data_IF_401338558717
#
_entry.id   IF_401338558717
#
_cell.length_a   1.000
_cell.length_b   1.000
_cell.length_c   1.000
_cell.angle_alpha   90.00
_cell.angle_beta   90.00
_cell.angle_gamma   90.00
#
_symmetry.space_group_name_H-M   'P 1'
#
loop_
_entity.id
_entity.type
_entity.pdbx_description
1 polymer ?
#
# COMPACT_ATOMS: atom_id res chain seq x y z
N UNK A 1 -2.00 23.17 -23.78
CA UNK A 1 -1.16 23.52 -22.67
C UNK A 1 -0.07 22.64 -22.72
N UNK A 2 1.14 23.18 -23.46
CA UNK A 2 1.98 22.44 -24.34
C UNK A 2 3.28 21.54 -23.30
N UNK A 3 3.24 20.13 -23.70
CA UNK A 3 4.07 19.27 -22.85
C UNK A 3 5.63 19.76 -24.01
N UNK A 4 6.60 20.24 -22.27
CA UNK A 4 7.37 20.50 -22.34
C UNK A 4 8.43 19.47 -23.10
N UNK A 5 9.16 18.90 -24.00
CA UNK A 5 9.90 18.16 -24.02
C UNK A 5 11.09 17.46 -22.89
N UNK A 6 11.41 16.22 -22.97
CA UNK A 6 12.41 15.91 -21.79
C UNK A 6 13.87 16.13 -22.74
N UNK A 7 14.88 16.81 -22.05
CA UNK A 7 16.21 17.23 -22.02
C UNK A 7 16.87 15.59 -21.10
N UNK A 8 17.67 15.10 -21.98
CA UNK A 8 18.56 14.12 -21.87
C UNK A 8 20.09 14.73 -21.66
N UNK A 9 20.33 15.07 -20.83
CA UNK A 9 21.33 15.66 -20.62
C UNK A 9 22.58 14.85 -20.12
N UNK A 10 23.50 14.47 -20.90
CA UNK A 10 24.37 13.42 -20.60
C UNK A 10 25.72 14.03 -20.03
N UNK A 11 26.69 13.65 -18.63
CA UNK A 11 27.79 14.26 -18.00
C UNK A 11 28.15 13.42 -18.12
N UNK A 12 29.34 13.08 -18.38
CA UNK A 12 30.44 12.02 -18.48
C UNK A 12 31.25 11.95 -16.75
N UNK A 13 31.77 10.45 -16.45
CA UNK A 13 32.23 10.38 -15.06
C UNK A 13 33.62 10.93 -14.62
N UNK A 14 33.61 10.91 -13.66
CA UNK A 14 34.95 11.41 -13.18
C UNK A 14 35.03 10.14 -11.86
N UNK A 15 35.84 9.51 -11.41
CA UNK A 15 36.32 8.24 -10.60
C UNK A 15 36.31 8.75 -8.82
N UNK A 16 35.95 8.43 -8.16
CA UNK A 16 35.68 8.37 -7.12
C UNK A 16 36.23 7.12 -6.02
N UNK A 17 37.27 6.81 -5.00
CA UNK A 17 37.61 5.58 -4.65
C UNK A 17 36.41 5.20 -3.54
N UNK A 18 36.33 3.80 -3.38
CA UNK A 18 35.36 3.05 -2.25
C UNK A 18 36.66 2.99 -0.98
N UNK A 19 35.96 3.58 0.06
CA UNK A 19 36.25 2.90 1.50
C UNK A 19 35.44 2.36 2.21
N UNK A 20 35.71 1.08 2.47
CA UNK A 20 35.09 -0.11 3.07
C UNK A 20 34.94 0.28 4.56
N UNK A 21 34.12 0.55 4.86
CA UNK A 21 33.44 0.36 6.46
C UNK A 21 32.67 -0.96 6.85
N UNK A 22 33.17 -1.91 8.09
CA UNK A 22 32.79 -3.12 8.00
C UNK A 22 31.86 -2.98 9.20
N UNK A 23 30.21 -3.48 9.32
CA UNK A 23 29.51 -3.42 10.46
C UNK A 23 29.99 -4.87 11.04
N UNK A 24 30.41 -4.58 12.41
CA UNK A 24 30.27 -5.63 13.42
C UNK A 24 28.50 -5.64 13.92
N UNK A 25 28.40 -7.24 13.36
CA UNK A 25 27.46 -7.43 14.39
C UNK A 25 27.76 -7.73 15.85
N UNK A 26 26.31 -6.54 17.14
CA UNK A 26 26.49 -7.20 18.14
C UNK A 26 25.45 -8.30 18.40
N UNK A 27 25.67 -9.46 19.04
CA UNK A 27 25.40 -10.45 19.10
C UNK A 27 24.21 -9.95 20.64
N UNK A 28 23.01 -9.32 20.34
CA UNK A 28 21.94 -9.36 21.83
C UNK A 28 21.73 -10.45 22.11
N UNK A 29 21.86 -9.53 23.62
CA UNK A 29 20.79 -10.67 25.09
C UNK A 29 19.28 -10.91 24.75
N UNK A 30 18.81 -12.16 25.44
CA UNK A 30 17.76 -12.81 25.43
C UNK A 30 17.02 -11.82 26.58
N UNK A 31 16.01 -10.74 26.37
CA UNK A 31 15.01 -10.43 26.84
C UNK A 31 14.25 -11.33 27.41
N UNK A 32 13.86 -11.96 28.48
CA UNK A 32 12.87 -12.57 29.38
C UNK A 32 11.48 -12.47 29.11
N UNK A 33 11.00 -13.60 28.74
CA UNK A 33 9.71 -13.69 28.08
C UNK A 33 8.52 -13.33 29.31
N UNK A 34 7.97 -12.48 29.05
CA UNK A 34 6.43 -12.52 29.92
C UNK A 34 5.82 -13.76 30.73
N UNK A 35 5.43 -14.14 31.83
CA UNK A 35 4.43 -14.94 32.39
C UNK A 35 3.36 -15.37 31.14
N UNK A 36 2.48 -14.70 30.58
CA UNK A 36 1.75 -15.19 29.60
C UNK A 36 2.08 -15.22 28.10
N UNK A 37 3.34 -15.18 27.57
CA UNK A 37 4.14 -15.11 26.51
C UNK A 37 4.45 -17.15 26.67
N UNK A 38 5.11 -17.74 27.98
CA UNK A 38 5.22 -18.98 27.56
C UNK A 38 4.03 -20.25 27.25
N UNK A 39 3.08 -19.41 27.79
CA UNK A 39 1.53 -20.46 27.42
C UNK A 39 1.53 -20.84 26.08
N UNK A 40 1.68 -19.19 25.28
CA UNK A 40 1.43 -19.87 23.76
C UNK A 40 2.68 -20.41 23.09
N UNK A 41 4.40 -20.63 23.67
CA UNK A 41 5.25 -21.06 23.04
C UNK A 41 5.53 -22.76 23.20
N UNK A 42 4.71 -23.23 24.36
CA UNK A 42 5.01 -24.79 24.23
C UNK A 42 3.55 -25.49 23.45
N UNK A 43 2.89 -24.90 22.61
CA UNK A 43 1.92 -25.60 21.71
C UNK A 43 2.53 -25.71 20.05
N UNK A 44 2.45 -26.60 19.21
CA UNK A 44 1.48 -25.99 17.84
C UNK A 44 0.51 -25.86 17.82
N UNK A 45 0.01 -24.72 17.13
CA UNK A 45 -1.68 -24.64 16.65
C UNK A 45 -2.45 -25.37 16.00
N UNK A 46 -1.68 -26.60 15.17
CA UNK A 46 -2.42 -27.83 14.78
C UNK A 46 -2.26 -28.67 15.44
N UNK A 47 -2.13 -28.72 17.01
CA UNK A 47 -2.05 -30.22 18.02
C UNK A 47 -2.99 -29.63 18.41
N UNK A 48 -3.60 -28.60 19.02
CA UNK A 48 -5.04 -28.78 19.64
C UNK A 48 -5.76 -27.12 18.92
N UNK A 49 -6.97 -27.14 19.25
CA UNK A 49 -8.15 -26.37 19.43
C UNK A 49 -7.88 -24.94 20.12
N UNK A 50 -7.42 -25.76 21.78
CA UNK A 50 -7.24 -25.23 22.71
C UNK A 50 -6.03 -24.03 22.69
N UNK A 51 -4.60 -24.92 21.78
CA UNK A 51 -3.87 -24.13 21.79
C UNK A 51 -3.79 -23.20 20.35
N UNK A 52 -4.53 -23.48 19.09
CA UNK A 52 -5.19 -22.20 18.57
C UNK A 52 -5.47 -21.11 18.85
N UNK A 53 -7.04 -21.60 20.32
CA UNK A 53 -7.59 -20.22 20.67
C UNK A 53 -6.33 -19.33 21.49
N UNK A 54 -5.73 -20.06 22.14
CA UNK A 54 -4.78 -19.06 23.19
C UNK A 54 -3.67 -18.45 22.18
N UNK A 55 -3.42 -18.95 20.91
CA UNK A 55 -2.11 -18.47 20.29
C UNK A 55 -3.15 -16.63 19.34
N UNK A 56 -4.15 -16.61 19.18
CA UNK A 56 -5.17 -16.19 18.72
C UNK A 56 -5.48 -14.81 19.68
N UNK A 57 -5.73 -15.34 20.30
CA UNK A 57 -6.01 -14.39 21.84
C UNK A 57 -4.76 -13.80 22.20
N UNK A 58 -3.49 -13.97 22.40
CA UNK A 58 -2.33 -13.66 22.46
C UNK A 58 -2.12 -12.32 21.52
N UNK A 59 -2.51 -13.20 20.23
CA UNK A 59 -1.97 -12.25 19.14
C UNK A 59 -3.23 -11.02 18.91
N UNK A 60 -4.24 -11.11 19.32
CA UNK A 60 -5.56 -10.31 20.23
C UNK A 60 -4.36 -9.22 20.85
N UNK A 61 -4.07 -9.78 21.82
CA UNK A 61 -3.18 -8.64 22.72
C UNK A 61 -2.33 -7.86 22.39
N UNK A 62 -1.15 -8.58 21.69
CA UNK A 62 -0.35 -8.02 20.86
C UNK A 62 -0.73 -6.99 19.78
N UNK A 63 -1.66 -7.33 19.33
CA UNK A 63 -2.21 -6.18 17.36
C UNK A 63 -3.06 -5.19 18.33
N UNK A 64 -4.05 -5.45 19.92
CA UNK A 64 -4.63 -4.33 20.38
C UNK A 64 -4.32 -3.44 21.12
N UNK A 65 -3.86 -3.90 21.61
CA UNK A 65 -2.88 -3.35 23.45
C UNK A 65 -1.63 -3.07 23.95
N UNK A 66 -1.10 -4.22 23.15
CA UNK A 66 0.79 -4.25 23.35
C UNK A 66 1.44 -3.01 23.04
N UNK A 67 2.16 -2.36 23.26
CA UNK A 67 2.98 -0.99 23.09
C UNK A 67 4.28 -1.19 23.04
N UNK A 68 4.87 -2.27 23.48
CA UNK A 68 6.57 -2.71 23.27
C UNK A 68 7.47 -1.55 24.23
N UNK A 69 6.50 -1.05 24.98
CA UNK A 69 7.05 0.07 26.26
C UNK A 69 7.41 1.31 25.04
N UNK A 70 6.43 1.42 24.15
CA UNK A 70 7.24 2.63 23.71
C UNK A 70 6.04 3.90 23.56
N UNK A 71 5.96 4.76 22.34
CA UNK A 71 4.87 5.83 22.62
C UNK A 71 3.47 6.02 22.91
N UNK A 72 3.11 4.96 23.19
CA UNK A 72 1.40 3.67 23.68
C UNK A 72 0.76 3.70 22.27
N UNK A 73 1.23 3.66 20.88
CA UNK A 73 0.47 3.39 19.86
C UNK A 73 0.76 1.56 20.05
N UNK A 74 -0.57 1.06 19.64
CA UNK A 74 -0.86 -0.38 18.70
C UNK A 74 -1.00 -0.14 17.86
N UNK A 75 -0.84 -1.26 17.48
CA UNK A 75 -1.28 -1.76 15.90
C UNK A 75 -3.00 -1.09 15.52
N UNK A 76 -3.65 -1.17 16.58
CA UNK A 76 -5.01 -0.81 16.93
C UNK A 76 -5.18 0.74 16.77
N UNK A 77 -4.05 1.88 16.78
CA UNK A 77 -4.12 2.97 17.04
C UNK A 77 -4.24 3.03 15.31
N UNK A 78 -4.27 2.98 14.82
CA UNK A 78 -4.17 3.35 12.94
C UNK A 78 -5.06 2.46 11.95
N UNK A 79 -5.15 0.72 12.66
CA UNK A 79 -6.11 0.07 12.22
C UNK A 79 -7.23 -0.04 12.59
N UNK A 80 -8.12 0.40 12.43
CA UNK A 80 -9.67 0.51 13.05
C UNK A 80 -10.34 -1.17 13.17
N UNK A 81 -11.38 -1.08 14.28
CA UNK A 81 -11.87 -2.82 13.54
C UNK A 81 -12.87 -2.76 12.46
N UNK A 82 -13.34 -1.73 12.12
CA UNK A 82 -14.16 -1.77 11.02
C UNK A 82 -13.90 -1.84 9.26
N UNK A 83 -12.54 -1.28 9.11
CA UNK A 83 -12.11 -0.78 7.89
C UNK A 83 -10.68 -1.28 7.66
N UNK A 84 -9.86 -1.68 8.88
CA UNK A 84 -8.34 -1.80 8.59
C UNK A 84 -7.54 -0.72 8.54
N UNK A 85 -8.35 0.38 8.19
CA UNK A 85 -7.07 1.51 7.96
C UNK A 85 -8.01 2.92 9.06
N UNK A 86 -7.86 4.00 9.09
CA UNK A 86 -8.55 5.41 9.46
C UNK A 86 -8.76 6.68 8.77
N UNK A 87 -9.89 6.75 9.00
CA UNK A 87 -10.55 7.88 7.86
C UNK A 87 -10.48 9.44 8.76
N UNK A 88 -10.45 10.54 7.74
CA UNK A 88 -10.29 11.84 7.98
C UNK A 88 -11.01 12.04 9.36
N UNK A 89 -12.22 11.33 9.06
CA UNK A 89 -13.96 11.65 10.15
C UNK A 89 -13.12 11.25 11.47
N UNK A 90 -12.74 9.75 11.14
CA UNK A 90 -12.30 8.89 12.49
C UNK A 90 -11.40 9.61 13.43
N UNK A 91 -10.44 10.37 12.86
CA UNK A 91 -8.97 10.87 13.20
C UNK A 91 -9.67 12.41 13.94
N UNK A 92 -10.49 13.28 13.28
CA UNK A 92 -11.23 14.44 14.14
C UNK A 92 -12.09 14.15 15.11
N UNK A 93 -12.78 13.15 15.14
CA UNK A 93 -13.58 12.28 16.27
C UNK A 93 -12.75 12.02 17.13
N UNK A 94 -11.55 11.53 16.93
CA UNK A 94 -10.36 10.99 18.10
C UNK A 94 -9.44 11.99 18.94
N UNK A 95 -9.66 13.08 18.00
CA UNK A 95 -8.91 14.76 18.45
C UNK A 95 -9.71 15.71 19.63
N UNK A 96 -11.18 14.96 18.82
CA UNK A 96 -12.16 16.32 19.61
C UNK A 96 -12.04 15.41 20.97
N UNK A 97 -12.58 14.14 21.11
CA UNK A 97 -12.59 13.25 22.03
C UNK A 97 -11.63 12.96 23.43
N UNK A 98 -10.02 13.03 22.67
CA UNK A 98 -8.73 13.34 23.11
C UNK A 98 -7.95 13.49 22.57
N UNK A 99 -7.50 14.98 22.86
CA UNK A 99 -6.17 15.55 22.15
C UNK A 99 -4.78 14.91 22.32
N UNK A 100 -4.72 14.31 23.48
CA UNK A 100 -3.59 13.61 23.81
C UNK A 100 -3.73 11.97 23.28
N UNK A 101 -4.66 11.63 22.67
CA UNK A 101 -4.42 10.01 21.54
C UNK A 101 -3.49 9.89 21.33
N UNK A 102 -3.20 8.66 21.33
CA UNK A 102 -1.56 8.32 20.65
C UNK A 102 -1.47 8.72 19.38
N UNK A 103 -2.13 8.60 18.67
CA UNK A 103 -2.80 9.02 16.89
C UNK A 103 -1.73 10.35 16.21
N UNK A 104 -1.95 11.30 17.58
CA UNK A 104 -1.29 12.27 17.21
C UNK A 104 -0.02 12.27 17.80
N UNK A 105 0.84 11.28 17.81
CA UNK A 105 1.90 12.15 18.19
C UNK A 105 3.26 11.29 17.16
N UNK A 106 4.71 12.37 17.17
CA UNK A 106 5.35 12.00 16.31
C UNK A 106 4.86 11.98 14.53
N UNK A 107 4.56 10.89 14.18
CA UNK A 107 4.55 10.97 11.80
C UNK A 107 2.69 11.19 11.97
N UNK A 108 2.00 11.39 13.20
CA UNK A 108 1.14 12.08 13.24
C UNK A 108 0.57 13.68 13.28
N UNK A 109 1.69 14.52 13.66
CA UNK A 109 1.86 15.66 13.65
C UNK A 109 2.47 16.14 12.47
N UNK A 110 2.19 17.51 11.49
CA UNK A 110 2.03 18.19 10.32
C UNK A 110 3.57 18.03 9.80
N UNK A 111 4.35 18.56 11.48
CA UNK A 111 5.89 18.69 11.19
C UNK A 111 6.48 17.58 11.86
N UNK A 112 6.09 16.67 12.60
CA UNK A 112 6.53 15.74 13.52
C UNK A 112 6.74 16.44 14.96
N UNK A 113 6.24 17.41 15.10
CA UNK A 113 6.57 18.30 16.36
C UNK A 113 4.94 18.98 16.65
N UNK A 114 4.29 19.00 15.69
CA UNK A 114 3.08 20.11 15.94
C UNK A 114 2.69 19.90 14.70
N UNK A 115 1.12 20.12 15.27
CA UNK A 115 -0.18 20.29 13.99
C UNK A 115 -0.80 19.12 13.59
N UNK A 116 -2.37 18.83 13.64
CA UNK A 116 -2.59 17.93 13.18
C UNK A 116 -3.94 17.63 11.51
N UNK A 117 -3.55 18.68 11.04
CA UNK A 117 -4.33 19.17 10.12
C UNK A 117 -4.22 17.99 8.89
N UNK A 118 -3.01 17.29 8.68
CA UNK A 118 -2.93 16.75 7.77
C UNK A 118 -3.40 15.59 8.12
N UNK A 119 -3.62 14.72 9.62
CA UNK A 119 -4.30 13.19 9.79
C UNK A 119 -5.83 13.94 10.13
N UNK A 120 -6.13 14.80 10.29
CA UNK A 120 -7.54 14.89 10.31
C UNK A 120 -8.59 15.63 8.93
N UNK A 121 -7.73 15.90 8.35
CA UNK A 121 -7.89 16.45 6.77
C UNK A 121 -8.39 14.89 5.77
N UNK A 122 -6.66 14.42 5.75
CA UNK A 122 -6.56 13.31 5.10
C UNK A 122 -6.31 12.04 5.37
N UNK A 123 -5.96 12.17 6.59
CA UNK A 123 -5.76 10.49 7.32
C UNK A 123 -4.53 9.96 6.79
N UNK A 124 -3.51 10.80 6.90
CA UNK A 124 -1.87 10.51 6.20
C UNK A 124 -1.37 10.29 7.32
N UNK A 125 0.08 9.30 7.66
CA UNK A 125 1.15 9.54 8.40
C UNK A 125 2.19 10.07 7.77
N UNK A 126 3.18 10.54 8.40
CA UNK A 126 4.71 10.99 7.90
C UNK A 126 5.49 9.91 8.20
N UNK A 127 5.29 9.03 6.61
CA UNK A 127 6.51 7.95 7.21
C UNK A 127 8.04 8.74 6.59
N UNK A 128 8.55 8.02 6.78
CA UNK A 128 10.33 8.62 6.64
C UNK A 128 11.63 7.73 5.68
N UNK A 129 11.67 7.75 4.53
CA UNK A 129 11.97 6.62 3.28
C UNK A 129 13.56 6.71 3.14
N UNK A 130 14.60 5.97 3.58
CA UNK A 130 15.39 5.64 3.13
C UNK A 130 16.06 6.12 1.72
N UNK A 131 16.84 6.93 0.97
CA UNK A 131 17.39 7.05 -0.12
C UNK A 131 18.54 6.13 -0.64
N UNK A 132 17.62 5.01 -1.94
CA UNK A 132 18.89 4.26 -2.15
C UNK A 132 20.11 5.02 -2.71
N UNK A 133 21.43 4.22 -3.10
CA UNK A 133 22.50 4.81 -2.93
C UNK A 133 22.90 4.94 -4.32
N UNK A 134 22.03 5.24 -5.40
CA UNK A 134 21.78 5.39 -6.76
C UNK A 134 20.94 6.54 -6.64
N UNK A 135 20.22 7.18 -5.49
CA UNK A 135 19.12 8.18 -5.83
C UNK A 135 19.80 8.98 -5.03
N UNK A 136 19.60 10.45 -5.07
CA UNK A 136 20.14 11.79 -4.26
C UNK A 136 18.85 12.70 -4.98
N UNK A 137 18.93 13.31 -4.04
CA UNK A 137 17.99 14.66 -3.86
C UNK A 137 18.49 15.84 -4.60
N UNK A 138 18.07 16.60 -5.37
CA UNK A 138 18.82 17.66 -6.80
C UNK A 138 18.91 18.97 -5.91
N UNK A 139 18.46 18.92 -5.03
CA UNK A 139 18.08 20.32 -3.65
C UNK A 139 19.14 20.12 -2.48
N UNK A 140 19.01 18.90 -2.45
CA UNK A 140 19.86 18.40 -1.27
C UNK A 140 20.41 17.00 -1.16
N UNK A 141 21.81 17.03 -2.03
CA UNK A 141 22.66 15.73 -2.28
C UNK A 141 22.96 14.84 -1.40
N UNK A 142 23.46 15.68 -0.16
CA UNK A 142 23.78 15.04 1.72
C UNK A 142 22.62 14.38 1.62
N UNK A 143 21.73 15.02 2.17
CA UNK A 143 20.44 14.16 2.39
C UNK A 143 20.13 12.71 2.27
N UNK A 144 20.05 11.75 3.51
CA UNK A 144 19.79 10.40 2.68
C UNK A 144 18.27 9.37 3.01
N UNK A 145 17.28 10.74 3.23
CA UNK A 145 16.02 10.07 3.47
C UNK A 145 15.08 11.12 2.57
N UNK A 146 14.03 10.70 2.57
CA UNK A 146 12.67 11.88 2.27
C UNK A 146 11.33 11.23 2.81
N UNK A 147 10.84 12.85 3.66
CA UNK A 147 9.21 12.55 4.41
C UNK A 147 8.16 11.92 3.31
N UNK A 148 7.42 11.21 3.66
CA UNK A 148 6.26 11.04 2.85
C UNK A 148 5.46 11.05 3.67
N UNK A 149 3.84 12.00 2.75
CA UNK A 149 2.93 11.54 3.60
C UNK A 149 1.74 10.31 2.58
N UNK A 150 1.57 9.41 3.75
CA UNK A 150 0.98 8.62 3.02
C UNK A 150 -0.23 8.01 4.26
N UNK A 151 -1.29 8.01 3.53
CA UNK A 151 -2.49 6.49 4.12
C UNK A 151 -2.32 5.48 5.17
N UNK A 152 -2.69 5.43 5.81
CA UNK A 152 -2.69 3.63 6.32
C UNK A 152 -3.37 2.51 5.66
N UNK A 153 -2.37 1.48 4.87
CA UNK A 153 -2.99 0.59 4.32
C UNK A 153 -3.78 -0.62 5.21
N UNK A 154 -5.08 -0.78 4.49
CA UNK A 154 -6.28 -1.23 4.86
C UNK A 154 -5.26 -2.75 6.01
N UNK A 155 -6.10 -3.47 6.70
CA UNK A 155 -5.29 -4.89 7.10
C UNK A 155 -6.88 -5.92 6.81
N UNK A 156 -7.17 -5.77 5.84
CA UNK A 156 -8.47 -6.32 5.89
C UNK A 156 -8.30 -6.92 4.35
N UNK A 157 -8.02 -7.75 4.45
CA UNK A 157 -7.64 -9.23 3.29
C UNK A 157 -6.39 -9.19 3.04
N UNK A 158 -5.51 -8.41 3.28
CA UNK A 158 -4.30 -7.71 2.58
C UNK A 158 -3.30 -9.10 3.17
N UNK A 159 -3.27 -9.26 4.57
CA UNK A 159 -2.09 -9.39 5.24
C UNK A 159 -1.98 -11.30 5.13
N UNK A 160 -3.58 -12.10 4.64
CA UNK A 160 -3.50 -13.26 3.96
C UNK A 160 -3.21 -13.75 2.73
N UNK A 161 -3.47 -12.31 1.93
CA UNK A 161 -3.90 -12.97 0.24
C UNK A 161 -3.42 -12.00 -0.34
N UNK A 162 -2.39 -10.96 -0.45
CA UNK A 162 -1.80 -10.15 -1.37
C UNK A 162 -0.21 -10.55 -0.76
N UNK A 163 0.99 -10.74 -1.84
CA UNK A 163 1.92 -11.17 -1.76
C UNK A 163 2.96 -10.07 -1.79
N UNK A 164 2.29 -8.99 -1.55
CA UNK A 164 3.40 -7.94 -1.53
C UNK A 164 2.53 -6.34 -0.44
N UNK A 165 3.09 -6.44 0.77
CA UNK A 165 3.12 -5.55 1.71
C UNK A 165 3.19 -3.69 1.61
N UNK A 166 2.65 -3.02 1.81
CA UNK A 166 2.24 -1.27 1.85
C UNK A 166 2.42 -1.25 0.34
N UNK A 167 1.79 0.23 0.19
CA UNK A 167 1.83 0.73 -0.73
C UNK A 167 2.56 0.72 -1.89
N UNK A 168 3.85 0.64 -2.10
CA UNK A 168 5.36 0.95 -2.86
C UNK A 168 5.48 -0.76 -2.42
N UNK A 169 5.31 -1.60 -2.10
CA UNK A 169 5.60 -3.04 -2.32
C UNK A 169 7.31 -3.63 -1.53
N UNK A 170 7.47 -2.26 -0.09
CA UNK A 170 8.55 -2.34 0.18
C UNK A 170 8.83 -3.34 1.11
N UNK A 171 7.40 -4.25 1.83
CA UNK A 171 7.54 -5.28 2.96
C UNK A 171 7.09 -6.42 2.35
N UNK A 172 8.36 -7.48 2.51
CA UNK A 172 8.09 -8.68 1.43
C UNK A 172 7.48 -9.59 2.99
N UNK A 173 7.02 -9.51 3.86
CA UNK A 173 6.34 -10.42 4.41
C UNK A 173 5.78 -9.43 6.03
N UNK A 174 5.06 -10.02 6.36
CA UNK A 174 3.94 -9.58 7.63
C UNK A 174 5.21 -9.62 8.75
N UNK A 175 5.81 -10.47 8.93
CA UNK A 175 7.07 -10.05 10.52
C UNK A 175 7.66 -9.08 9.95
N UNK A 176 8.35 -9.11 8.54
CA UNK A 176 9.59 -7.71 8.36
C UNK A 176 8.48 -6.63 8.51
N UNK A 177 7.50 -6.30 8.29
CA UNK A 177 6.70 -5.14 8.01
C UNK A 177 5.79 -5.21 9.97
N UNK A 178 5.67 -5.65 10.59
CA UNK A 178 4.99 -5.66 11.92
C UNK A 178 6.67 -5.06 12.89
N UNK A 179 7.45 -6.04 12.37
CA UNK A 179 8.60 -5.55 13.25
C UNK A 179 9.14 -3.94 12.79
N UNK A 180 9.44 -3.47 11.82
CA UNK A 180 9.17 -2.45 11.15
C UNK A 180 8.38 -1.22 11.48
N UNK A 181 7.01 -1.35 11.49
CA UNK A 181 5.72 -0.88 11.62
C UNK A 181 6.01 -0.31 13.71
N UNK A 182 6.81 -1.65 14.38
CA UNK A 182 6.47 -1.46 15.89
C UNK A 182 7.58 -0.43 15.82
N UNK A 183 9.02 -0.45 15.43
CA UNK A 183 9.85 0.07 14.92
C UNK A 183 10.01 1.62 15.18
N UNK A 184 9.14 1.98 13.70
CA UNK A 184 9.01 3.33 13.08
C UNK A 184 7.47 4.41 14.04
N UNK A 185 6.80 3.53 14.00
CA UNK A 185 5.41 4.27 14.44
C UNK A 185 5.27 4.03 16.02
N UNK A 186 5.72 3.27 16.74
CA UNK A 186 5.12 2.83 18.03
C UNK A 186 6.74 3.42 19.13
N UNK A 187 8.02 3.68 18.28
CA UNK A 187 9.43 3.88 18.47
C UNK A 187 9.23 3.08 20.46
N UNK A 188 9.48 1.96 20.15
CA UNK A 188 9.38 0.63 20.75
C UNK A 188 10.82 1.13 21.75
N UNK A 189 11.03 0.89 23.00
CA UNK A 189 12.15 0.42 23.59
C UNK A 189 12.17 -1.17 23.93
N UNK A 190 11.65 -1.53 23.66
CA UNK A 190 11.83 -3.11 23.84
C UNK A 190 11.57 -3.64 22.47
N UNK A 191 12.41 -4.65 22.58
CA UNK A 191 12.22 -5.26 21.34
C UNK A 191 10.82 -6.77 21.05
N UNK A 192 10.30 -6.70 20.32
CA UNK A 192 9.31 -8.08 19.91
C UNK A 192 10.27 -8.98 19.40
N UNK A 193 9.54 -9.93 19.96
CA UNK A 193 10.25 -11.48 20.28
C UNK A 193 9.65 -11.91 18.67
N UNK A 194 10.34 -12.92 18.26
CA UNK A 194 10.05 -13.70 17.14
C UNK A 194 8.61 -14.32 17.27
N UNK A 195 8.55 -14.69 18.44
CA UNK A 195 6.80 -15.48 18.98
C UNK A 195 6.29 -14.40 18.79
N UNK A 196 6.82 -13.03 19.40
CA UNK A 196 5.29 -12.16 18.62
C UNK A 196 4.93 -11.65 17.70
N UNK A 197 5.60 -11.47 16.57
CA UNK A 197 5.70 -11.20 15.75
C UNK A 197 5.20 -12.28 15.14
N UNK A 198 5.39 -13.52 15.04
CA UNK A 198 4.83 -14.69 14.16
C UNK A 198 3.09 -14.91 14.82
N UNK A 199 2.86 -14.49 16.52
CA UNK A 199 1.68 -14.22 16.96
C UNK A 199 0.63 -13.09 15.83
N UNK A 200 1.51 -12.11 16.11
CA UNK A 200 1.01 -11.02 15.31
C UNK A 200 0.60 -11.12 13.52
N UNK A 201 1.63 -11.87 13.05
CA UNK A 201 0.96 -12.51 11.72
C UNK A 201 -0.14 -13.51 11.97
N UNK A 202 0.08 -14.12 12.49
CA UNK A 202 -0.79 -15.67 12.36
C UNK A 202 -2.28 -15.50 12.99
N UNK A 203 -2.28 -13.87 13.59
CA UNK A 203 -3.65 -13.27 14.00
C UNK A 203 -4.40 -12.77 12.68
N UNK A 204 -3.23 -12.13 11.87
CA UNK A 204 -3.89 -11.11 10.65
C UNK A 204 -4.57 -11.99 9.41
N UNK A 205 -3.61 -13.05 9.73
CA UNK A 205 -4.20 -14.40 8.71
C UNK A 205 -4.98 -15.49 9.00
N UNK A 206 -5.73 -15.27 9.80
CA UNK A 206 -6.21 -16.38 10.59
C UNK A 206 -7.79 -16.09 11.06
N UNK A 207 -7.79 -14.63 11.59
CA UNK A 207 -8.47 -14.20 12.32
C UNK A 207 -9.91 -13.38 11.55
N UNK A 208 -11.49 -13.81 11.33
CA UNK A 208 -12.12 -13.37 10.86
C UNK A 208 -12.38 -11.88 10.46
N UNK A 209 -11.85 -11.07 11.25
CA UNK A 209 -12.20 -9.55 11.94
C UNK A 209 -10.59 -9.14 10.44
N UNK A 210 -9.89 -9.80 10.10
CA UNK A 210 -9.42 -9.18 8.76
C UNK A 210 -9.41 -9.83 7.55
N UNK A 211 -10.49 -10.30 7.22
CA UNK A 211 -11.18 -10.49 6.31
C UNK A 211 -12.83 -9.82 5.98
N UNK A 212 -12.76 -9.65 4.76
CA UNK A 212 -14.65 -8.43 4.56
C UNK A 212 -15.47 -9.51 4.20
N UNK A 213 -14.60 -11.01 3.80
CA UNK A 213 -15.95 -12.24 3.98
C UNK A 213 -15.65 -13.38 4.14
N UNK A 214 -16.04 -14.46 4.98
CA UNK A 214 -15.91 -15.90 4.63
C UNK A 214 -15.42 -16.86 3.56
N UNK A 215 -16.10 -16.14 2.18
CA UNK A 215 -15.53 -16.57 0.86
C UNK A 215 -13.99 -16.57 0.89
N UNK A 216 -13.36 -15.16 1.19
CA UNK A 216 -11.83 -14.75 1.71
C UNK A 216 -11.09 -15.40 2.34
N UNK A 217 -12.12 -15.81 3.33
CA UNK A 217 -11.15 -16.53 4.64
C UNK A 217 -10.68 -18.19 4.10
N UNK A 218 -11.95 -18.50 3.25
CA UNK A 218 -11.92 -19.91 2.55
C UNK A 218 -11.17 -20.00 1.75
N UNK A 219 -10.38 -19.23 0.98
CA UNK A 219 -9.56 -19.23 -0.29
C UNK A 219 -8.17 -18.84 0.73
N UNK A 220 -8.04 -17.61 1.89
CA UNK A 220 -6.60 -18.13 2.16
C UNK A 220 -6.09 -19.14 2.52
N UNK A 221 -7.46 -19.79 3.23
CA UNK A 221 -6.57 -21.22 3.32
C UNK A 221 -7.25 -22.48 2.94
N UNK A 222 -6.66 -22.40 0.84
CA UNK A 222 -7.04 -22.90 0.21
C UNK A 222 -7.91 -23.70 -0.51
N UNK A 223 -8.86 -22.49 -0.22
CA UNK A 223 -10.13 -23.28 -0.83
C UNK A 223 -10.47 -22.12 -2.10
N UNK A 224 -11.77 -22.53 -2.86
CA UNK A 224 -11.86 -21.83 -3.92
C UNK A 224 -11.70 -20.58 -4.29
N UNK A 225 -11.32 -19.84 -5.41
CA UNK A 225 -11.13 -18.32 -5.36
C UNK A 225 -12.46 -17.91 -5.25
N UNK A 226 -12.54 -16.41 -5.02
CA UNK A 226 -14.13 -15.83 -4.58
C UNK A 226 -14.28 -15.73 -6.31
N UNK A 227 -15.98 -15.51 -6.36
CA UNK A 227 -16.16 -15.50 -8.09
C UNK A 227 -17.19 -13.96 -7.79
N UNK A 228 -16.41 -13.29 -9.30
CA UNK A 228 -17.06 -11.84 -9.11
C UNK A 228 -18.91 -11.48 -8.95
N UNK A 229 -19.35 -10.94 -8.31
CA UNK A 229 -21.18 -11.17 -8.30
C UNK A 229 -21.33 -10.16 -10.02
N UNK A 230 -22.36 -10.93 -10.54
CA UNK A 230 -23.40 -10.90 -11.43
C UNK A 230 -23.53 -9.97 -11.51
N UNK A 231 -24.58 -8.66 -10.76
CA UNK A 231 -24.85 -7.87 -10.36
C UNK A 231 -26.47 -7.50 -10.39
N UNK A 232 -27.06 -7.49 -10.12
CA UNK A 232 -28.88 -7.30 -9.39
C UNK A 232 -29.50 -6.05 -10.46
N UNK A 233 -28.68 -4.99 -10.27
CA UNK A 233 -29.47 -4.39 -10.76
C UNK A 233 -28.80 -3.51 -12.43
N UNK A 234 -29.44 -3.18 -13.18
CA UNK A 234 -29.00 -2.52 -14.38
C UNK A 234 -27.62 -1.98 -14.78
N UNK A 235 -27.28 -1.00 -13.20
CA UNK A 235 -26.39 -0.35 -13.11
C UNK A 235 -24.98 -1.02 -12.92
N UNK A 236 -25.28 -2.06 -11.81
CA UNK A 236 -24.15 -2.99 -11.18
C UNK A 236 -23.37 -4.17 -12.82
N UNK A 237 -24.65 -4.57 -13.76
CA UNK A 237 -24.67 -5.05 -14.55
C UNK A 237 -23.81 -4.70 -15.67
N UNK A 238 -24.20 -3.34 -16.17
CA UNK A 238 -22.68 -2.52 -17.10
C UNK A 238 -21.55 -2.22 -16.49
N UNK A 239 -21.66 -1.86 -14.84
CA UNK A 239 -20.18 -2.20 -14.20
C UNK A 239 -19.45 -2.90 -14.29
N UNK A 240 -20.36 -4.10 -14.06
CA UNK A 240 -19.50 -5.46 -14.22
C UNK A 240 -19.01 -5.76 -15.73
N UNK A 241 -19.73 -5.12 -16.83
CA UNK A 241 -19.15 -5.78 -17.80
C UNK A 241 -18.15 -4.72 -18.42
N UNK A 242 -18.30 -3.97 -17.82
CA UNK A 242 -17.20 -2.49 -17.84
C UNK A 242 -15.81 -3.46 -17.30
N UNK A 243 -15.88 -3.55 -16.28
CA UNK A 243 -14.64 -4.26 -15.22
C UNK A 243 -14.47 -5.09 -16.28
N UNK A 244 -15.26 -6.38 -16.58
CA UNK A 244 -14.45 -7.35 -17.57
C UNK A 244 -13.96 -6.81 -18.60
N UNK A 245 -14.17 -5.99 -19.44
CA UNK A 245 -14.03 -5.21 -20.86
C UNK A 245 -14.30 -6.39 -21.40
N UNK A 246 -15.66 -6.43 -21.75
CA UNK A 246 -16.64 -6.89 -22.46
C UNK A 246 -17.69 -5.71 -22.49
N UNK A 247 -17.88 -6.15 -24.42
CA UNK A 247 -18.90 -5.03 -24.49
C UNK A 247 -20.58 -5.48 -23.56
N UNK A 248 -20.92 -4.22 -23.12
CA UNK A 248 -22.08 -4.21 -22.40
C UNK A 248 -23.63 -4.35 -23.65
N UNK A 249 -23.36 -3.55 -24.71
CA UNK A 249 -24.35 -3.61 -25.93
C UNK A 249 -23.41 -4.12 -27.02
N UNK A 250 -24.13 -5.54 -27.13
CA UNK A 250 -23.55 -6.66 -27.89
C UNK A 250 -23.16 -6.10 -29.30
N UNK A 251 -24.00 -5.05 -29.77
CA UNK A 251 -24.50 -4.23 -31.22
C UNK A 251 -22.77 -3.27 -31.42
N UNK A 252 -22.76 -2.89 -29.88
CA UNK A 252 -22.00 -1.99 -29.79
C UNK A 252 -20.37 -2.20 -28.80
N UNK A 253 -19.52 -2.94 -30.17
CA UNK A 253 -18.13 -3.11 -29.61
C UNK A 253 -17.28 -2.61 -29.00
N UNK A 254 -17.68 -0.82 -29.06
CA UNK A 254 -16.44 0.21 -28.62
C UNK A 254 -16.70 0.20 -27.24
N UNK A 255 -18.09 0.16 -26.61
CA UNK A 255 -18.09 0.27 -25.00
C UNK A 255 -17.54 -0.85 -24.15
N UNK A 256 -16.03 -0.71 -23.98
CA UNK A 256 -14.93 -1.55 -23.11
C UNK A 256 -14.73 -0.98 -22.01
N UNK A 257 -14.68 -1.48 -20.84
CA UNK A 257 -14.04 -1.16 -20.02
C UNK A 257 -12.53 -1.72 -20.01
N UNK A 258 -11.80 -1.54 -19.10
CA UNK A 258 -9.97 -2.01 -18.99
C UNK A 258 -10.05 -1.87 -17.40
N UNK A 259 -10.89 -2.24 -16.93
CA UNK A 259 -10.15 -2.23 -15.37
C UNK A 259 -9.85 -3.49 -14.72
N UNK A 260 -10.36 -4.27 -15.41
CA UNK A 260 -9.68 -5.82 -14.97
C UNK A 260 -8.09 -6.11 -15.95
N UNK A 261 -7.98 -5.36 -17.01
CA UNK A 261 -6.24 -5.54 -17.26
C UNK A 261 -5.48 -5.13 -16.31
N UNK A 262 -5.56 -4.22 -14.95
CA UNK A 262 -4.64 -4.14 -13.79
C UNK A 262 -5.21 -5.15 -12.34
N UNK A 263 -6.72 -5.19 -13.14
CA UNK A 263 -7.50 -5.61 -11.65
C UNK A 263 -7.73 -7.22 -11.75
N UNK A 264 -6.95 -8.12 -12.02
CA UNK A 264 -7.05 -9.32 -12.45
C UNK A 264 -6.55 -10.66 -11.69
N UNK A 265 -6.77 -11.76 -11.80
CA UNK A 265 -6.45 -12.93 -10.72
C UNK A 265 -7.79 -12.79 -9.63
N UNK A 266 -7.48 -13.61 -8.89
CA UNK A 266 -8.36 -13.90 -7.87
C UNK A 266 -8.81 -12.65 -6.83
N UNK A 267 -7.37 -12.07 -6.13
CA UNK A 267 -7.85 -10.97 -5.49
C UNK A 267 -7.71 -9.24 -6.27
N UNK A 268 -8.34 -9.45 -7.71
CA UNK A 268 -8.14 -7.81 -8.32
C UNK A 268 -6.83 -7.81 -8.07
N UNK A 269 -5.72 -7.81 -8.20
CA UNK A 269 -4.76 -7.04 -7.84
C UNK A 269 -3.88 -7.04 -8.26
N UNK A 270 -3.39 -7.89 -10.03
CA UNK A 270 -2.24 -8.05 -11.01
C UNK A 270 -2.61 -7.76 -12.24
N UNK A 271 -1.53 -7.25 -13.25
CA UNK A 271 -2.06 -6.60 -14.44
C UNK A 271 -1.99 -8.09 -14.99
N UNK A 272 -3.19 -7.89 -16.01
CA UNK A 272 -3.39 -9.11 -16.86
C UNK A 272 -2.59 -9.27 -18.43
N UNK A 273 -2.31 -10.03 -18.95
CA UNK A 273 -2.00 -10.25 -20.08
C UNK A 273 -2.08 -9.28 -21.25
N UNK A 274 -1.70 -9.07 -21.92
CA UNK A 274 -2.38 -7.67 -22.97
C UNK A 274 -2.66 -6.51 -22.43
N UNK A 275 -2.22 -6.33 -21.36
CA UNK A 275 -2.26 -5.14 -20.67
C UNK A 275 -1.76 -3.46 -21.49
N UNK A 276 -3.17 -2.67 -21.39
CA UNK A 276 -2.41 -1.48 -22.58
C UNK A 276 -1.40 -0.62 -22.29
N UNK A 277 -1.52 -0.71 -20.84
CA UNK A 277 -0.45 0.41 -19.98
C UNK A 277 1.16 0.14 -20.29
N UNK A 278 1.57 -1.23 -21.14
CA UNK A 278 2.79 -1.95 -20.49
C UNK A 278 3.18 -2.77 -19.53
N UNK A 279 2.08 -3.28 -18.33
CA UNK A 279 2.77 -3.85 -17.55
C UNK A 279 2.69 -5.46 -17.91
N UNK A 280 3.56 -6.07 -17.09
CA UNK A 280 4.06 -7.30 -17.68
C UNK A 280 3.01 -8.20 -16.63
N UNK A 281 2.79 -9.52 -17.38
CA UNK A 281 1.50 -10.23 -17.14
C UNK A 281 1.91 -10.88 -15.39
N UNK A 282 0.84 -10.76 -14.54
CA UNK A 282 0.99 -10.86 -12.97
C UNK A 282 1.50 -9.76 -12.61
N UNK A 283 2.22 -8.71 -13.15
CA UNK A 283 2.78 -7.29 -12.27
C UNK A 283 1.84 -6.61 -11.24
N UNK A 284 2.16 -6.83 -10.18
CA UNK A 284 1.37 -6.37 -9.13
C UNK A 284 2.08 -4.66 -8.47
N UNK A 285 2.28 -3.72 -9.82
CA UNK A 285 2.50 -2.40 -9.33
C UNK A 285 2.37 -1.59 -11.00
N UNK A 286 1.98 -0.57 -10.56
CA UNK A 286 1.23 0.94 -11.63
C UNK A 286 1.60 2.24 -11.29
N UNK A 287 1.46 2.72 -12.64
CA UNK A 287 1.08 4.71 -11.82
C UNK A 287 -0.08 4.67 -12.78
N UNK A 288 -1.14 5.53 -12.15
CA UNK A 288 -2.23 5.86 -12.20
C UNK A 288 -2.25 7.65 -12.47
N UNK A 289 -0.79 8.23 -11.99
CA UNK A 289 -1.14 9.69 -11.94
C UNK A 289 -1.77 10.35 -10.54
N UNK A 290 -1.41 9.37 -9.38
CA UNK A 290 -1.81 9.71 -8.57
C UNK A 290 -1.28 11.00 -7.69
N UNK A 291 0.23 10.53 -7.61
CA UNK A 291 1.46 11.49 -7.12
C UNK A 291 1.62 12.76 -8.53
N UNK A 292 1.47 12.71 -9.36
CA UNK A 292 1.62 13.37 -10.71
C UNK A 292 0.56 14.70 -10.37
N UNK A 293 -0.45 13.89 -9.93
CA UNK A 293 -1.92 15.13 -9.52
C UNK A 293 -1.70 15.82 -8.10
N UNK A 294 -1.02 15.48 -7.31
CA UNK A 294 -0.78 15.72 -6.30
C UNK A 294 -2.21 16.55 -5.56
N UNK A 295 -3.27 16.10 -5.19
CA UNK A 295 -4.51 16.83 -4.75
C UNK A 295 -4.35 16.81 -3.33
N UNK A 296 -3.84 16.57 -2.42
CA UNK A 296 -3.66 17.14 -1.18
C UNK A 296 -2.80 17.88 -1.02
N UNK A 297 -1.98 18.58 -1.86
CA UNK A 297 -0.69 19.47 -1.85
C UNK A 297 0.61 18.76 -0.88
N UNK A 298 0.69 17.92 -0.80
CA UNK A 298 1.85 16.81 -0.77
C UNK A 298 2.92 18.02 -0.93
N UNK A 299 4.26 18.38 0.19
CA UNK A 299 5.44 18.26 -0.94
C UNK A 299 6.34 17.73 -1.72
N UNK A 300 7.17 18.58 -2.68
CA UNK A 300 7.61 17.58 -3.56
C UNK A 300 8.86 18.06 -3.60
N UNK A 301 9.88 16.42 -4.45
CA UNK A 301 11.17 16.78 -3.82
C UNK A 301 11.23 16.19 -5.83
N UNK A 302 12.56 16.35 -6.32
CA UNK A 302 13.31 16.51 -7.41
C UNK A 302 14.55 15.19 -6.95
N UNK A 303 14.38 14.32 -7.51
CA UNK A 303 15.46 12.98 -7.76
C UNK A 303 16.13 12.80 -8.82
N UNK A 304 17.40 12.67 -8.94
CA UNK A 304 18.53 12.80 -9.22
C UNK A 304 18.71 11.05 -9.63
N UNK A 305 18.43 10.37 -10.33
CA UNK A 305 18.67 8.83 -10.12
C UNK A 305 19.78 7.95 -11.32
N UNK A 306 20.92 7.32 -10.84
CA UNK A 306 21.99 6.83 -11.32
C UNK A 306 21.70 5.39 -12.07
N UNK A 307 20.67 4.94 -12.89
CA UNK A 307 20.17 3.92 -13.28
C UNK A 307 22.31 2.51 -13.38
N UNK A 308 21.50 1.36 -13.43
CA UNK A 308 22.21 0.15 -13.87
C UNK A 308 23.40 0.65 -14.58
N UNK A 309 22.69 0.92 -15.95
CA UNK A 309 23.53 0.67 -17.42
C UNK A 309 24.03 2.78 -17.64
N UNK A 310 24.40 2.90 -16.17
CA UNK A 310 24.98 4.34 -15.89
C UNK A 310 24.30 5.40 -16.09
N UNK A 311 23.47 5.26 -16.86
CA UNK A 311 22.40 6.09 -17.55
C UNK A 311 21.42 7.42 -16.14
N UNK A 312 21.66 9.16 -16.29
CA UNK A 312 21.13 9.52 -15.06
C UNK A 312 19.85 10.28 -16.11
N UNK A 313 18.74 9.94 -14.83
CA UNK A 313 17.53 10.22 -15.14
C UNK A 313 17.08 11.34 -14.03
N UNK A 314 16.31 12.25 -14.33
CA UNK A 314 15.61 13.55 -13.29
C UNK A 314 14.13 13.36 -13.23
N UNK A 315 13.66 12.67 -12.19
CA UNK A 315 12.60 12.81 -11.92
C UNK A 315 12.10 14.27 -10.87
N UNK A 316 11.32 15.03 -11.95
CA UNK A 316 10.96 16.45 -11.47
C UNK A 316 9.78 16.27 -10.34
N UNK A 317 9.68 17.07 -9.53
CA UNK A 317 8.36 17.56 -8.99
C UNK A 317 7.50 16.70 -8.43
N UNK A 318 7.97 15.15 -7.81
CA UNK A 318 6.89 14.20 -7.31
C UNK A 318 6.83 14.30 -5.96
N UNK A 319 5.79 14.18 -5.19
CA UNK A 319 5.56 14.29 -3.83
C UNK A 319 5.75 12.86 -3.07
N UNK A 320 5.74 11.77 -3.99
CA UNK A 320 5.42 10.62 -4.00
C UNK A 320 6.35 9.32 -4.89
N UNK A 321 7.64 9.19 -5.23
CA UNK A 321 8.29 8.30 -6.08
C UNK A 321 7.87 7.08 -5.85
N UNK A 322 7.12 6.33 -5.14
CA UNK A 322 6.49 4.95 -5.00
C UNK A 322 7.64 4.11 -5.18
N UNK A 323 7.34 3.13 -5.96
CA UNK A 323 8.52 1.78 -5.37
C UNK A 323 9.87 2.03 -5.94
N UNK A 324 9.94 3.55 -6.56
CA UNK A 324 11.26 3.78 -6.94
C UNK A 324 12.39 3.88 -6.13
N UNK A 325 11.81 3.95 -4.89
CA UNK A 325 12.91 4.45 -3.52
C UNK A 325 13.38 2.80 -2.85
N UNK A 326 11.89 1.90 -3.70
CA UNK A 326 12.55 0.11 -2.77
C UNK A 326 14.31 0.12 -3.27
N UNK A 327 14.87 -0.60 -1.91
CA UNK A 327 15.89 -1.25 -2.31
C UNK A 327 15.98 -2.71 -1.47
N UNK A 328 16.15 -3.46 -2.34
CA UNK A 328 16.77 -3.87 -3.63
C UNK A 328 15.87 -3.03 -4.39
N UNK A 329 15.67 -2.81 -5.62
CA UNK A 329 14.95 -2.48 -6.58
C UNK A 329 13.41 -3.54 -6.67
N UNK A 330 12.37 -3.06 -6.99
CA UNK A 330 11.20 -4.04 -7.47
C UNK A 330 11.63 -5.27 -8.21
N UNK A 331 11.52 -6.40 -7.45
CA UNK A 331 11.56 -7.74 -8.73
C UNK A 331 10.76 -7.95 -9.75
N UNK A 332 10.51 -7.73 -10.79
CA UNK A 332 9.36 -8.26 -12.31
C UNK A 332 9.77 -9.78 -12.19
N UNK A 333 8.33 -10.20 -12.70
CA UNK A 333 8.10 -11.63 -12.81
C UNK A 333 9.09 -12.22 -13.77
N UNK A 334 9.31 -13.72 -13.97
CA UNK A 334 10.54 -14.41 -14.37
C UNK A 334 10.32 -14.13 -15.75
N UNK A 335 11.68 -13.94 -16.47
CA UNK A 335 11.43 -14.04 -18.26
C UNK A 335 11.02 -12.76 -18.49
N UNK A 336 10.94 -11.57 -17.49
CA UNK A 336 10.82 -10.01 -17.80
C UNK A 336 12.01 -9.56 -17.72
N UNK A 337 12.56 -8.76 -18.70
CA UNK A 337 14.03 -7.73 -18.52
C UNK A 337 13.57 -6.96 -17.17
N UNK A 338 15.14 -6.97 -16.17
CA UNK A 338 14.85 -5.56 -15.17
C UNK A 338 14.88 -4.53 -15.71
N UNK A 339 13.58 -3.94 -15.36
CA UNK A 339 13.30 -2.25 -15.92
C UNK A 339 14.71 -1.56 -15.23
N UNK A 340 15.38 -0.30 -15.48
CA UNK A 340 15.92 0.65 -14.54
C UNK A 340 15.18 1.26 -13.57
N UNK A 341 15.82 1.53 -12.27
CA UNK A 341 15.56 2.09 -11.20
C UNK A 341 14.10 2.83 -11.61
N UNK A 342 14.40 4.05 -12.10
CA UNK A 342 13.63 5.02 -12.79
C UNK A 342 12.28 4.49 -13.34
N UNK A 343 12.30 3.45 -13.88
CA UNK A 343 10.86 2.98 -14.61
C UNK A 343 9.76 3.50 -13.18
N UNK A 344 10.04 2.56 -12.49
CA UNK A 344 9.07 2.54 -11.47
C UNK A 344 8.81 4.02 -10.11
N UNK A 345 9.67 4.91 -10.98
CA UNK A 345 8.66 6.29 -10.87
C UNK A 345 7.48 6.16 -10.15
N UNK A 346 7.04 6.48 -9.33
CA UNK A 346 5.57 7.17 -9.49
C UNK A 346 4.23 5.30 -9.22
N UNK A 347 5.19 4.55 -9.52
CA UNK A 347 4.41 3.08 -9.08
C UNK A 347 4.38 2.56 -8.02
N UNK A 348 2.65 2.22 -7.79
CA UNK A 348 2.50 1.97 -6.43
C UNK A 348 1.58 0.48 -6.78
N UNK A 349 1.01 -0.48 -5.74
CA UNK A 349 0.68 -1.88 -5.69
C UNK A 349 -0.68 -1.72 -5.95
N UNK A 350 -1.07 -2.25 -7.31
CA UNK A 350 -2.29 -2.58 -7.62
C UNK A 350 -2.96 -3.00 -6.39
N UNK A 351 -3.89 -2.14 -6.00
CA UNK A 351 -4.65 -2.87 -4.59
C UNK A 351 -5.49 -3.94 -4.75
N UNK A 352 -5.98 -5.10 -3.81
CA UNK A 352 -6.96 -5.52 -4.00
C UNK A 352 -8.17 -5.34 -3.71
N UNK A 353 -9.26 -5.44 -4.98
CA UNK A 353 -10.41 -5.07 -4.65
C UNK A 353 -11.34 -5.07 -3.82
N UNK A 354 -11.52 -6.43 -3.11
CA UNK A 354 -12.44 -7.02 -1.95
C UNK A 354 -12.84 -6.34 -1.35
N UNK A 355 -13.51 -6.26 -0.54
CA UNK A 355 -13.64 -5.19 0.18
C UNK A 355 -13.78 -3.25 0.39
N UNK A 356 -13.34 -3.39 -1.01
CA UNK A 356 -12.80 -1.66 -1.53
C UNK A 356 -14.05 -0.67 -0.97
N UNK A 357 -15.24 -1.26 -0.73
CA UNK A 357 -16.43 -0.50 -0.41
C UNK A 357 -16.32 0.09 1.28
N UNK A 358 -15.83 -0.83 1.81
CA UNK A 358 -15.04 -0.74 3.20
C UNK A 358 -14.09 -0.44 3.93
N UNK A 359 -13.43 -0.15 2.94
CA UNK A 359 -11.86 0.58 3.38
C UNK A 359 -11.12 1.98 2.72
N UNK A 360 -12.23 2.86 2.44
CA UNK A 360 -12.51 4.40 2.36
C UNK A 360 -11.26 4.74 3.40
N UNK A 361 -10.30 6.26 3.71
CA UNK A 361 -10.23 6.74 2.40
C UNK A 361 -9.07 5.62 0.94
N UNK A 362 -9.04 6.33 -0.35
CA UNK A 362 -8.21 5.35 -1.40
C UNK A 362 -6.99 6.21 -1.65
N UNK A 363 -6.39 5.70 -2.12
CA UNK A 363 -4.93 5.44 -3.08
C UNK A 363 -3.90 5.87 -2.06
N UNK A 364 -2.59 6.01 -2.19
CA UNK A 364 -1.77 5.80 -0.82
C UNK A 364 -1.57 7.05 -0.24
N UNK A 365 -2.16 8.16 -0.70
CA UNK A 365 -2.25 9.56 -0.32
C UNK A 365 -3.64 9.47 0.43
N UNK A 366 -4.47 8.82 0.52
CA UNK A 366 -5.65 9.53 0.80
C UNK A 366 -6.18 10.43 0.01
N UNK A 367 -6.09 10.74 -1.03
CA UNK A 367 -6.55 11.86 -1.97
C UNK A 367 -8.10 11.80 -2.46
N UNK A 368 -8.82 10.20 -2.31
CA UNK A 368 -10.16 9.67 -2.64
C UNK A 368 -10.29 9.58 -1.26
N UNK A 369 -11.55 10.30 -0.92
CA UNK A 369 -12.46 10.00 0.10
C UNK A 369 -13.42 8.89 -0.10
N UNK A 370 -14.39 8.65 -1.76
CA UNK A 370 -15.29 7.63 -1.69
C UNK A 370 -15.39 6.97 -3.18
N UNK A 371 -15.92 6.17 -3.30
CA UNK A 371 -15.37 5.71 -4.44
C UNK A 371 -15.52 6.36 -5.47
N UNK A 372 -16.75 7.36 -5.73
CA UNK A 372 -17.00 8.24 -6.59
C UNK A 372 -15.63 9.10 -6.88
N UNK A 373 -15.00 9.48 -5.95
CA UNK A 373 -13.54 10.33 -6.30
C UNK A 373 -13.15 9.43 -6.82
N UNK A 374 -12.84 7.93 -6.25
CA UNK A 374 -11.57 7.01 -7.31
C UNK A 374 -12.36 7.01 -8.86
N UNK A 375 -13.49 6.81 -9.64
CA UNK A 375 -13.92 6.97 -10.41
C UNK A 375 -13.64 8.28 -11.05
N UNK A 376 -13.96 9.40 -10.71
CA UNK A 376 -13.50 10.50 -11.07
C UNK A 376 -11.85 10.49 -11.73
N UNK A 377 -11.40 10.19 -10.77
CA UNK A 377 -9.58 9.92 -10.67
C UNK A 377 -9.11 9.60 -12.14
N UNK A 378 -10.03 7.97 -12.06
CA UNK A 378 -9.92 7.33 -13.66
C UNK A 378 -9.92 7.55 -14.54
N UNK A 379 -11.17 8.29 -14.62
CA UNK A 379 -11.59 9.28 -16.26
C UNK A 379 -10.28 10.07 -16.01
N UNK A 380 -9.98 11.34 -15.22
CA UNK A 380 -8.90 11.94 -15.45
C UNK A 380 -7.49 11.26 -16.10
N UNK A 381 -7.17 9.99 -15.27
CA UNK A 381 -6.45 9.21 -16.13
C UNK A 381 -6.22 8.75 -17.38
N UNK A 382 -7.52 8.23 -17.54
CA UNK A 382 -8.45 7.24 -18.65
C UNK A 382 -8.02 8.91 -20.01
N UNK A 383 -7.96 9.71 -19.58
CA UNK A 383 -8.32 11.19 -20.89
C UNK A 383 -6.84 11.09 -21.22
N UNK A 384 -5.85 11.59 -20.21
CA UNK A 384 -4.60 12.17 -19.83
C UNK A 384 -3.23 10.55 -20.52
N UNK A 385 -4.12 9.64 -20.39
CA UNK A 385 -3.11 8.82 -20.73
C UNK A 385 -3.04 8.33 -22.27
N UNK A 386 -1.48 8.33 -22.54
CA UNK A 386 -1.39 7.66 -24.08
C UNK A 386 -2.05 6.40 -24.66
N UNK A 387 -2.00 5.33 -23.85
CA UNK A 387 -2.40 4.16 -23.99
C UNK A 387 -4.16 3.60 -23.63
N UNK A 388 -4.86 5.20 -23.64
CA UNK A 388 -6.28 4.83 -23.25
C UNK A 388 -6.81 5.95 -24.43
N UNK A 389 -5.86 6.47 -25.55
CA UNK A 389 -6.08 8.00 -25.83
C UNK A 389 -7.51 7.73 -26.27
N UNK A 390 -8.31 8.49 -26.66
CA UNK A 390 -9.82 8.06 -26.64
C UNK A 390 -10.44 6.97 -26.39
N UNK A 391 -10.45 6.94 -25.14
CA UNK A 391 -11.91 5.83 -24.42
C UNK A 391 -12.00 7.04 -23.16
N UNK A 392 -13.56 7.45 -23.25
CA UNK A 392 -14.25 8.38 -22.77
C UNK A 392 -15.09 7.52 -21.48
N UNK A 393 -14.52 7.37 -20.05
CA UNK A 393 -15.16 7.16 -19.21
C UNK A 393 -16.36 8.18 -18.80
N UNK A 394 -17.55 8.10 -19.21
CA UNK A 394 -18.67 9.14 -18.70
C UNK A 394 -19.34 8.99 -17.25
N UNK A 395 -19.88 9.87 -16.98
CA UNK A 395 -20.49 10.26 -15.66
C UNK A 395 -21.26 8.97 -15.37
N UNK A 396 -21.91 8.26 -16.42
CA UNK A 396 -22.86 7.18 -16.45
C UNK A 396 -22.20 5.96 -16.15
N UNK A 397 -20.75 5.81 -16.78
CA UNK A 397 -19.94 4.54 -16.83
C UNK A 397 -19.00 4.37 -15.04
N UNK A 398 -19.02 5.92 -14.43
CA UNK A 398 -18.31 5.77 -13.27
C UNK A 398 -19.46 5.42 -12.30
N UNK A 399 -20.16 5.71 -12.62
CA UNK A 399 -22.34 5.48 -11.74
C UNK A 399 -21.75 4.18 -11.60
N UNK A 400 -21.95 3.09 -12.93
CA UNK A 400 -22.06 2.07 -13.14
C UNK A 400 -20.83 0.96 -12.44
N UNK A 401 -19.75 1.66 -12.95
CA UNK A 401 -18.49 0.74 -12.01
C UNK A 401 -18.44 0.79 -10.40
N UNK A 402 -18.86 2.20 -9.91
CA UNK A 402 -19.23 2.44 -8.63
C UNK A 402 -20.34 1.88 -8.01
N UNK A 403 -21.46 1.37 -8.35
CA UNK A 403 -22.47 0.01 -8.12
C UNK A 403 -21.92 -0.97 -8.60
N UNK A 404 -20.76 -1.64 -9.28
CA UNK A 404 -20.42 -2.71 -9.33
C UNK A 404 -19.66 -2.94 -7.99
N UNK A 405 -18.28 -1.99 -7.67
CA UNK A 405 -17.22 -2.24 -6.98
C UNK A 405 -17.87 -2.19 -5.52
N UNK A 406 -19.28 -1.64 -5.04
CA UNK A 406 -19.86 -1.97 -4.26
C UNK A 406 -20.59 -2.92 -3.73
N UNK A 407 -20.22 -3.69 -4.84
CA UNK A 407 -20.40 -5.75 -4.58
C UNK A 407 -19.41 -6.42 -3.97
N UNK A 408 -18.41 -5.96 -4.19
CA UNK A 408 -16.99 -6.52 -3.97
C UNK A 408 -16.61 -6.70 -2.69
N UNK A 409 -17.28 -8.04 -1.45
CA UNK A 409 -17.58 -7.84 -0.27
C UNK A 409 -16.61 -9.38 0.33
#
# INVERSE_FOLDING_TARGET
MNLKHRAVVVIGCASLLVVAGGYGGAAGQEAGVGPNAQVATDCDPASSEKCAKSRLQEGRRLFDVETFGGNGRTCRTCHSKKTGTFSPEEALARLIENPNDPLFLHDGLDDGVSGTTRITEHATVRIEIPLPPDVVLANDPARRSVMLNRGTPTTMNTPALDPMLMYDTREPNLLQQAFNAIREHAQNTQQPTALELQLIKELQQTDSRFFSSEALRVFANGGPPPQLPPGTTESERRGRAMFDNVPFDPRDATTRGICNSCHSGPMLNRAAAGNPFGLPPGGLRGSIGVSERNLIGNPVYTFIVTNQDGSVVVINDTPDPGAMLNNPPPAVPPGVPTPPRSFFANFFKILPLWGVSDTAPYFHDNSAKTLEDVAEHYAFFFLNSPSTRGFVFTAQDQADVVAFLKLLR
#
